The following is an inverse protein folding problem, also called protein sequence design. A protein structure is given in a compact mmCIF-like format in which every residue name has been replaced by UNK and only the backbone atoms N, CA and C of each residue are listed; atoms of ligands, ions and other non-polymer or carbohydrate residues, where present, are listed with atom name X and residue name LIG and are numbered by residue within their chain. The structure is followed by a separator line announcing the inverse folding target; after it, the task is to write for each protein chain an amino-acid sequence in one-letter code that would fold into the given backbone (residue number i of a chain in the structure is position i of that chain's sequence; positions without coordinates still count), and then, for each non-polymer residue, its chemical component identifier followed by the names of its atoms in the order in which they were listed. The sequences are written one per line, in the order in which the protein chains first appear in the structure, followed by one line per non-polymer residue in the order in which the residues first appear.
data_IF_725697526763
#
_entry.id   IF_725697526763
#
_cell.length_a   1.000
_cell.length_b   1.000
_cell.length_c   1.000
_cell.angle_alpha   90.00
_cell.angle_beta   90.00
_cell.angle_gamma   90.00
#
_symmetry.space_group_name_H-M   'P 1'
#
loop_
_entity.id
_entity.type
_entity.pdbx_description
1 polymer ?
#
# COMPACT_ATOMS: atom_id res chain seq x y z
N UNK A 1 20.88 -0.76 17.58
CA UNK A 1 18.70 -1.26 17.58
C UNK A 1 19.59 -2.72 18.30
N UNK A 2 17.81 -3.02 19.40
CA UNK A 2 18.44 -4.68 20.00
C UNK A 2 18.16 -5.76 18.92
N UNK A 3 18.66 -6.37 18.76
CA UNK A 3 18.77 -7.40 18.00
C UNK A 3 17.30 -8.79 18.46
N UNK A 4 16.44 -8.84 17.66
CA UNK A 4 15.64 -9.49 17.67
C UNK A 4 16.29 -11.31 17.50
N UNK A 5 16.12 -11.80 18.32
CA UNK A 5 16.64 -13.18 17.89
C UNK A 5 15.37 -13.90 17.50
N UNK A 6 15.80 -15.26 16.16
CA UNK A 6 14.66 -15.75 15.81
C UNK A 6 13.67 -16.35 16.24
N UNK A 7 14.38 -17.22 17.14
CA UNK A 7 13.56 -17.90 18.37
C UNK A 7 12.50 -17.16 18.84
N UNK A 8 12.77 -15.51 18.92
CA UNK A 8 11.37 -14.83 19.70
C UNK A 8 10.24 -14.33 18.31
N UNK A 9 10.93 -14.72 17.17
CA UNK A 9 9.42 -14.74 16.23
C UNK A 9 8.42 -15.75 16.25
N UNK A 10 9.34 -16.55 16.63
CA UNK A 10 8.51 -18.16 16.99
C UNK A 10 7.33 -17.58 17.71
N UNK A 11 7.38 -17.27 18.74
CA UNK A 11 6.18 -15.98 19.71
C UNK A 11 4.70 -15.82 18.75
N UNK A 12 5.43 -15.15 17.97
CA UNK A 12 4.53 -14.82 17.58
C UNK A 12 3.41 -15.48 16.57
N UNK A 13 3.76 -16.95 16.38
CA UNK A 13 2.56 -18.14 15.79
C UNK A 13 1.45 -17.94 16.56
N UNK A 14 1.81 -17.76 18.36
CA UNK A 14 0.24 -17.95 19.14
C UNK A 14 -0.87 -17.24 18.73
N UNK A 15 -0.70 -16.00 18.62
CA UNK A 15 -1.44 -14.71 18.39
C UNK A 15 -1.90 -15.29 16.45
N UNK A 16 -1.26 -15.07 15.49
CA UNK A 16 -1.70 -15.61 14.69
C UNK A 16 -2.36 -16.38 14.53
N UNK A 17 -2.29 -17.83 15.28
CA UNK A 17 -2.62 -19.07 15.33
C UNK A 17 -4.65 -19.06 15.79
N UNK A 18 -4.37 -18.05 16.74
CA UNK A 18 -5.75 -17.84 17.15
C UNK A 18 -6.65 -16.98 16.26
N UNK A 19 -5.76 -16.01 15.12
CA UNK A 19 -6.76 -15.36 14.63
C UNK A 19 -7.26 -15.97 13.13
N UNK A 20 -5.93 -16.82 12.74
CA UNK A 20 -6.09 -18.33 11.86
C UNK A 20 -7.39 -18.93 12.38
N UNK A 21 -7.79 -19.15 13.66
CA UNK A 21 -8.73 -19.99 13.76
C UNK A 21 -9.83 -19.41 13.89
N UNK A 22 -10.11 -18.45 14.15
CA UNK A 22 -11.29 -17.08 14.65
C UNK A 22 -11.83 -17.08 12.88
N UNK A 23 -10.81 -16.66 11.94
CA UNK A 23 -10.96 -16.47 10.44
C UNK A 23 -11.41 -17.61 9.94
N UNK A 24 -10.77 -18.76 9.83
CA UNK A 24 -11.30 -19.80 9.67
C UNK A 24 -12.94 -19.97 9.63
N UNK A 25 -13.38 -19.90 11.14
CA UNK A 25 -14.22 -19.89 11.77
C UNK A 25 -15.28 -19.63 11.29
N UNK A 26 -15.02 -18.20 11.04
CA UNK A 26 -16.21 -17.28 10.83
C UNK A 26 -16.41 -16.70 9.02
N UNK A 27 -15.61 -17.02 8.17
CA UNK A 27 -15.29 -16.85 6.93
C UNK A 27 -15.13 -17.96 6.16
N UNK A 28 -15.06 -19.44 6.96
CA UNK A 28 -14.64 -20.47 5.68
C UNK A 28 -13.52 -20.73 5.02
N UNK A 29 -12.71 -20.21 5.20
CA UNK A 29 -11.40 -20.01 4.40
C UNK A 29 -10.37 -20.46 5.25
N UNK A 30 -9.51 -21.68 4.86
CA UNK A 30 -8.92 -22.39 5.61
C UNK A 30 -7.30 -22.09 5.13
N UNK A 31 -6.53 -21.79 5.81
CA UNK A 31 -5.24 -21.68 5.73
C UNK A 31 -4.96 -20.31 5.11
N UNK A 32 -5.88 -19.66 4.70
CA UNK A 32 -5.54 -17.97 3.90
C UNK A 32 -4.80 -17.18 5.13
N UNK A 33 -4.76 -16.80 6.42
CA UNK A 33 -3.73 -15.99 7.10
C UNK A 33 -2.41 -16.96 7.20
N UNK A 34 -2.36 -18.21 7.64
CA UNK A 34 -1.04 -19.09 6.78
C UNK A 34 -0.33 -18.93 6.18
N UNK A 35 -1.02 -18.79 4.53
CA UNK A 35 -0.77 -18.77 3.70
C UNK A 35 0.06 -17.15 3.66
N UNK A 36 -0.69 -16.21 3.71
CA UNK A 36 -0.59 -14.48 3.75
C UNK A 36 0.58 -14.49 4.62
N UNK A 37 1.26 -15.07 5.80
CA UNK A 37 2.26 -14.89 6.62
C UNK A 37 3.27 -15.60 6.26
N UNK A 38 3.26 -16.63 5.86
CA UNK A 38 4.57 -17.43 4.74
C UNK A 38 4.87 -16.72 3.65
N UNK A 39 4.01 -16.19 2.60
CA UNK A 39 4.08 -15.24 1.91
C UNK A 39 4.76 -14.10 2.13
N UNK A 40 4.56 -13.25 3.60
CA UNK A 40 4.80 -12.27 3.40
C UNK A 40 6.59 -12.07 4.02
N UNK A 41 6.57 -13.33 5.13
CA UNK A 41 8.02 -13.91 5.66
C UNK A 41 8.96 -14.22 4.65
N UNK A 42 8.93 -14.65 3.48
CA UNK A 42 9.72 -15.21 2.42
C UNK A 42 9.56 -14.12 1.53
N UNK A 43 8.91 -13.09 1.07
CA UNK A 43 8.73 -11.76 0.54
C UNK A 43 9.94 -11.08 1.03
N UNK A 44 9.82 -11.05 2.68
CA UNK A 44 10.09 -9.97 3.15
C UNK A 44 12.27 -10.21 3.18
N UNK A 45 12.25 -11.27 3.36
CA UNK A 45 13.60 -12.55 3.16
C UNK A 45 14.39 -11.49 1.96
N UNK A 46 13.35 -12.38 0.87
CA UNK A 46 13.83 -11.98 -0.44
C UNK A 46 14.77 -10.30 -0.89
N UNK A 47 13.15 -9.62 -0.47
CA UNK A 47 13.42 -8.12 -0.80
C UNK A 47 14.86 -7.51 -0.35
N UNK A 48 15.39 -7.93 1.18
CA UNK A 48 16.20 -7.17 2.22
C UNK A 48 17.45 -7.62 1.01
N UNK A 49 17.51 -9.24 0.95
CA UNK A 49 18.64 -9.45 -0.42
C UNK A 49 18.96 -8.69 -1.34
N UNK A 50 17.81 -8.14 -2.48
CA UNK A 50 17.62 -7.06 -3.06
C UNK A 50 18.14 -6.11 -2.96
N UNK A 51 17.23 -5.04 -1.85
CA UNK A 51 17.56 -3.74 -1.18
C UNK A 51 19.00 -3.67 -0.84
N UNK A 52 20.10 -4.63 -0.08
CA UNK A 52 21.56 -4.72 0.09
C UNK A 52 22.20 -4.64 -1.56
N UNK A 53 21.88 -5.19 -2.49
CA UNK A 53 22.52 -5.47 -3.48
C UNK A 53 22.42 -3.84 -4.39
N UNK A 54 21.01 -3.54 -4.48
CA UNK A 54 20.62 -2.45 -4.93
C UNK A 54 21.08 -1.13 -4.33
N UNK A 55 21.26 -1.06 -2.98
CA UNK A 55 21.95 0.44 -2.23
C UNK A 55 23.59 0.30 -2.38
N UNK A 56 23.85 -1.10 -2.79
CA UNK A 56 25.58 -1.02 -3.38
C UNK A 56 25.78 -0.29 -4.59
N UNK A 57 24.72 -1.13 -5.36
CA UNK A 57 25.09 -0.61 -6.78
C UNK A 57 24.25 0.55 -7.71
N UNK A 58 23.71 1.35 -6.65
CA UNK A 58 22.23 2.13 -6.81
C UNK A 58 22.00 2.74 -8.61
N UNK A 59 21.73 1.42 -9.11
CA UNK A 59 21.76 1.23 -10.80
C UNK A 59 20.11 1.93 -10.89
N UNK A 60 20.02 2.76 -11.86
CA UNK A 60 18.19 3.01 -12.37
C UNK A 60 17.46 1.82 -13.00
N UNK A 61 17.98 0.91 -13.76
CA UNK A 61 17.36 -0.04 -13.84
C UNK A 61 16.83 -1.29 -12.99
N UNK A 62 17.65 -1.40 -12.12
CA UNK A 62 17.26 -2.34 -11.13
C UNK A 62 15.94 -1.64 -10.21
N UNK A 63 16.04 -0.16 -9.82
CA UNK A 63 15.41 0.28 -9.00
C UNK A 63 13.71 0.49 -10.27
N UNK A 64 14.19 0.88 -11.64
CA UNK A 64 13.02 0.56 -12.30
C UNK A 64 12.07 -0.47 -12.39
N UNK A 65 12.78 -1.49 -12.66
CA UNK A 65 12.39 -2.76 -12.62
C UNK A 65 11.28 -3.28 -11.25
N UNK A 66 12.44 -2.98 -9.98
CA UNK A 66 11.61 -3.32 -8.62
C UNK A 66 10.25 -1.94 -8.62
N UNK A 67 10.22 -1.34 -8.73
CA UNK A 67 8.96 -0.44 -9.15
C UNK A 67 7.75 -0.78 -10.27
N UNK A 68 8.70 -1.63 -11.15
CA UNK A 68 7.34 -2.21 -11.66
C UNK A 68 7.13 -3.59 -11.43
N UNK A 69 7.83 -4.37 -10.81
CA UNK A 69 7.05 -5.13 -9.74
C UNK A 69 6.63 -5.06 -8.58
N UNK A 70 6.52 -3.97 -8.57
CA UNK A 70 5.92 -3.22 -6.97
C UNK A 70 4.51 -2.67 -7.62
N UNK A 71 4.30 -2.05 -8.59
CA UNK A 71 2.77 -1.58 -8.51
C UNK A 71 2.34 -2.54 -9.35
N UNK A 72 3.30 -3.83 -10.23
CA UNK A 72 2.22 -4.96 -11.16
C UNK A 72 1.72 -5.66 -9.74
N UNK A 73 2.08 -6.27 -8.51
CA UNK A 73 1.84 -6.73 -7.44
C UNK A 73 0.80 -6.02 -7.03
N UNK A 74 1.00 -4.67 -6.77
CA UNK A 74 0.02 -4.39 -5.93
C UNK A 74 -1.50 -4.10 -6.71
N UNK A 75 -1.23 -4.03 -8.19
CA UNK A 75 -2.60 -4.43 -9.24
C UNK A 75 -3.06 -6.09 -8.99
N UNK A 76 -2.24 -6.88 -8.93
CA UNK A 76 -2.80 -8.29 -8.49
C UNK A 76 -3.13 -8.62 -7.51
N UNK A 77 -3.04 -7.82 -6.10
CA UNK A 77 -3.64 -8.11 -4.97
C UNK A 77 -4.51 -7.32 -5.12
N UNK A 78 -4.90 -6.24 -5.56
CA UNK A 78 -5.82 -5.29 -5.60
C UNK A 78 -7.47 -5.97 -6.37
N UNK A 79 -7.01 -6.44 -7.62
CA UNK A 79 -7.76 -7.63 -8.47
C UNK A 79 -8.38 -8.88 -7.10
N UNK A 80 -7.70 -9.04 -6.56
CA UNK A 80 -8.04 -10.69 -5.54
C UNK A 80 -9.53 -10.58 -4.94
N UNK A 81 -10.01 -9.36 -4.56
CA UNK A 81 -11.52 -9.15 -3.75
C UNK A 81 -12.42 -8.74 -4.87
N UNK A 82 -11.89 -8.44 -6.00
CA UNK A 82 -13.13 -8.09 -7.38
C UNK A 82 -13.61 -8.96 -8.43
N UNK A 83 -15.07 -9.49 -8.37
CA UNK A 83 -15.01 -10.61 -9.32
C UNK A 83 -15.17 -10.64 -10.91
N UNK A 84 -14.96 -9.32 -11.22
CA UNK A 84 -14.58 -9.56 -12.64
C UNK A 84 -13.12 -9.75 -13.03
N UNK A 85 -12.74 -10.65 -13.54
CA UNK A 85 -11.48 -11.49 -13.43
C UNK A 85 -10.55 -11.11 -14.98
N UNK A 86 -11.52 -10.30 -15.99
CA UNK A 86 -10.83 -9.42 -17.14
C UNK A 86 -9.98 -9.04 -17.06
N UNK A 87 -8.95 -9.07 -18.31
CA UNK A 87 -7.71 -8.59 -18.78
C UNK A 87 -8.20 -6.76 -18.72
N UNK A 88 -8.86 -5.95 -19.04
CA UNK A 88 -9.35 -5.12 -18.79
C UNK A 88 -9.77 -4.49 -17.49
N UNK A 89 -10.37 -5.09 -16.85
CA UNK A 89 -10.25 -4.04 -15.23
C UNK A 89 -8.97 -4.49 -14.65
N UNK A 90 -8.03 -5.28 -14.77
CA UNK A 90 -6.64 -5.25 -14.37
C UNK A 90 -5.80 -4.59 -14.86
N UNK A 91 -5.91 -4.02 -16.26
CA UNK A 91 -5.41 -3.05 -17.02
C UNK A 91 -5.57 -1.74 -16.37
N UNK A 92 -7.06 -1.24 -15.99
CA UNK A 92 -7.46 -0.18 -15.40
C UNK A 92 -7.21 0.12 -14.06
N UNK A 93 -7.13 -1.03 -13.42
CA UNK A 93 -6.39 -1.32 -11.76
C UNK A 93 -5.17 -0.69 -11.86
N UNK A 94 -4.60 -1.22 -13.08
CA UNK A 94 -2.96 -1.08 -12.70
C UNK A 94 -2.68 0.29 -13.15
N UNK A 95 -3.78 0.81 -14.58
CA UNK A 95 -3.08 2.06 -14.58
C UNK A 95 -3.98 2.64 -13.36
N UNK A 96 -4.91 2.92 -12.92
CA UNK A 96 -5.14 3.65 -11.64
C UNK A 96 -4.11 3.84 -10.41
N UNK A 97 -3.43 3.29 -10.26
CA UNK A 97 -2.29 2.85 -8.99
C UNK A 97 -1.36 3.46 -9.62
N UNK A 98 -0.77 3.12 -10.98
CA UNK A 98 0.24 3.61 -11.51
C UNK A 98 0.14 5.16 -11.96
N UNK A 99 -0.87 5.57 -11.99
CA UNK A 99 -1.47 7.25 -12.45
C UNK A 99 -1.38 8.13 -10.96
N UNK A 100 -1.79 7.50 -9.80
CA UNK A 100 -2.64 7.98 -8.89
C UNK A 100 -0.98 8.03 -8.14
N UNK A 101 -0.16 6.94 -7.65
CA UNK A 101 0.62 6.75 -7.00
C UNK A 101 2.19 7.29 -7.34
N UNK A 102 2.39 6.98 -8.96
CA UNK A 102 3.60 7.55 -9.65
C UNK A 102 3.46 8.71 -9.88
N UNK A 103 2.49 9.37 -10.23
CA UNK A 103 2.29 11.06 -10.19
C UNK A 103 2.58 11.63 -8.61
N UNK A 104 2.13 10.79 -7.88
CA UNK A 104 2.39 11.62 -6.26
C UNK A 104 3.93 11.48 -5.55
N UNK A 105 4.19 9.93 -5.95
CA UNK A 105 6.04 9.81 -6.10
C UNK A 105 6.60 10.76 -6.91
N UNK A 106 6.47 11.36 -7.74
CA UNK A 106 6.93 12.58 -8.68
C UNK A 106 7.18 13.08 -8.31
N UNK A 107 6.18 14.29 -7.72
CA UNK A 107 5.26 15.71 -6.83
C UNK A 107 6.70 15.27 -5.81
N UNK A 108 6.57 13.79 -5.30
CA UNK A 108 6.90 14.49 -3.65
C UNK A 108 8.68 14.21 -3.72
N UNK A 109 9.27 12.99 -4.89
CA UNK A 109 10.51 13.79 -4.77
C UNK A 109 11.05 14.98 -5.34
N UNK A 110 10.25 15.19 -6.45
CA UNK A 110 11.01 16.15 -7.07
C UNK A 110 10.66 17.80 -6.77
N UNK A 111 9.44 17.95 -6.20
CA UNK A 111 9.15 19.17 -5.31
C UNK A 111 9.07 19.52 -4.23
N UNK A 112 8.68 18.14 -3.26
CA UNK A 112 8.45 18.82 -1.95
C UNK A 112 9.91 18.49 -0.63
N UNK A 113 10.82 17.29 -1.75
CA UNK A 113 11.53 16.52 -0.58
C UNK A 113 13.19 17.17 -1.24
N UNK A 114 13.19 17.96 -2.01
CA UNK A 114 14.14 18.74 -2.95
C UNK A 114 15.25 17.85 -2.83
N UNK A 115 15.35 16.75 -2.85
CA UNK A 115 16.48 15.64 -3.11
C UNK A 115 18.00 16.40 -3.54
N UNK A 116 19.37 15.99 -3.77
CA UNK A 116 20.40 16.05 -4.57
C UNK A 116 20.47 14.82 -5.48
N UNK A 117 19.68 14.06 -5.07
CA UNK A 117 19.84 12.62 -5.96
C UNK A 117 17.52 12.45 -5.95
N UNK A 118 17.06 12.63 -6.75
CA UNK A 118 15.61 12.25 -6.36
C UNK A 118 15.47 10.60 -7.07
N UNK A 119 15.97 9.94 -7.83
CA UNK A 119 16.55 8.44 -7.79
C UNK A 119 17.13 7.47 -6.68
N UNK A 120 17.60 8.44 -5.64
CA UNK A 120 18.32 7.31 -4.66
C UNK A 120 17.65 6.44 -3.66
N UNK A 121 17.67 4.95 -4.52
CA UNK A 121 16.68 3.88 -4.21
C UNK A 121 16.22 4.00 -2.31
N UNK A 122 17.68 4.76 -1.57
CA UNK A 122 16.97 4.72 -0.23
C UNK A 122 15.68 5.58 0.03
N UNK A 123 15.40 6.47 -0.46
CA UNK A 123 14.16 6.95 -0.54
C UNK A 123 13.14 6.24 -1.43
N UNK A 124 13.55 6.25 -2.96
CA UNK A 124 12.58 5.72 -4.09
C UNK A 124 11.25 4.75 -3.28
N UNK A 125 12.25 3.88 -3.13
CA UNK A 125 11.56 2.41 -2.87
C UNK A 125 10.47 2.66 -1.36
N UNK A 126 11.30 3.09 -0.23
CA UNK A 126 10.26 3.16 0.90
C UNK A 126 8.64 4.03 0.49
N UNK A 127 9.17 5.03 0.40
CA UNK A 127 7.99 5.75 -0.37
C UNK A 127 7.22 5.24 -1.39
N UNK A 128 7.53 4.69 -2.55
CA UNK A 128 7.21 3.94 -3.26
C UNK A 128 6.15 2.79 -2.74
N UNK A 129 6.76 2.39 -1.79
CA UNK A 129 5.97 0.93 -1.11
C UNK A 129 4.98 1.16 -0.59
N UNK A 130 4.62 2.72 0.09
CA UNK A 130 3.70 3.47 1.05
C UNK A 130 2.68 3.40 0.36
N UNK A 131 3.17 4.47 -1.05
CA UNK A 131 2.07 4.67 -1.66
C UNK A 131 1.39 3.66 -2.80
N UNK A 132 2.07 2.47 -3.08
CA UNK A 132 1.26 1.73 -4.02
C UNK A 132 0.83 0.68 -3.07
N UNK A 133 1.07 -0.03 -1.66
CA UNK A 133 0.39 -0.90 -0.84
C UNK A 133 -1.25 -0.02 -0.28
N UNK A 134 -0.91 1.40 -0.36
CA UNK A 134 -2.18 2.37 0.31
C UNK A 134 -2.52 2.53 -0.42
N UNK A 135 -2.52 2.39 -2.18
CA UNK A 135 -3.22 2.83 -3.21
C UNK A 135 -4.27 1.44 -3.90
N UNK A 136 -3.28 0.60 -3.34
CA UNK A 136 -3.69 -0.70 -3.79
C UNK A 136 -4.87 -1.62 -2.51
N UNK A 137 -5.04 -0.83 -1.22
CA UNK A 137 -5.52 -1.33 -0.57
C UNK A 137 -7.07 -0.28 -0.55
N UNK A 138 -6.90 1.16 -0.93
CA UNK A 138 -7.75 1.99 -1.13
C UNK A 138 -9.07 1.27 -2.67
N UNK A 139 -8.17 0.77 -3.07
CA UNK A 139 -8.70 0.45 -4.83
C UNK A 139 -9.67 -0.44 -4.71
N UNK A 140 -8.74 -1.78 -3.49
CA UNK A 140 -9.63 -3.14 -3.64
C UNK A 140 -11.07 -3.09 -2.56
N UNK A 141 -10.99 -1.67 -1.79
CA UNK A 141 -11.92 -2.03 -0.76
C UNK A 141 -13.09 -0.58 -1.48
N UNK A 142 -12.61 0.26 -2.39
CA UNK A 142 -13.55 0.87 -3.21
C UNK A 142 -14.46 -0.14 -4.37
N UNK A 143 -13.08 -0.81 -5.02
CA UNK A 143 -14.16 -1.71 -5.79
C UNK A 143 -15.00 -2.80 -5.12
N UNK A 144 -14.83 -3.41 -4.27
CA UNK A 144 -15.40 -4.37 -3.61
C UNK A 144 -16.76 -3.94 -3.32
N UNK A 145 -16.74 -2.50 -2.52
CA UNK A 145 -17.86 -1.78 -2.50
C UNK A 145 -18.79 -1.16 -3.62
N UNK A 146 -17.96 -1.21 -4.56
CA UNK A 146 -19.04 -0.51 -5.93
C UNK A 146 -19.26 -2.37 -6.38
N UNK A 147 -19.09 -2.79 -6.06
CA UNK A 147 -19.83 -3.87 -6.97
C UNK A 147 -20.81 -4.76 -6.06
N UNK A 148 -21.12 -4.49 -4.95
CA UNK A 148 -22.29 -4.67 -4.13
C UNK A 148 -23.06 -3.82 -4.53
N UNK A 149 -22.84 -2.15 -4.17
CA UNK A 149 -23.98 -1.16 -4.56
C UNK A 149 -24.16 -1.16 -6.30
N UNK A 150 -23.35 -1.52 -6.37
CA UNK A 150 -24.20 -1.17 -8.35
C UNK A 150 -25.44 -2.18 -8.78
N UNK A 151 -25.54 -2.94 -8.10
CA UNK A 151 -26.81 -4.19 -8.08
C UNK A 151 -27.97 -3.70 -8.02
N UNK A 152 -27.72 -2.75 -6.82
CA UNK A 152 -29.07 -1.62 -6.64
C UNK A 152 -29.82 -0.67 -6.69
N UNK A 153 -27.87 0.38 -6.92
CA UNK A 153 -28.10 1.76 -7.19
C UNK A 153 -27.49 2.15 -8.61
N UNK A 154 -28.29 3.32 -8.49
CA UNK A 154 -27.07 3.97 -9.93
C UNK A 154 -25.81 4.29 -9.69
N UNK A 155 -24.99 4.05 -11.06
CA UNK A 155 -23.84 4.16 -10.83
C UNK A 155 -23.37 5.28 -9.82
N UNK A 156 -23.66 6.66 -9.92
CA UNK A 156 -23.39 7.68 -9.07
C UNK A 156 -23.22 7.63 -7.98
N UNK A 157 -24.64 7.04 -7.15
CA UNK A 157 -24.81 6.52 -5.57
C UNK A 157 -23.93 5.27 -5.14
N UNK A 158 -23.64 4.24 -6.04
CA UNK A 158 -22.54 3.33 -6.26
C UNK A 158 -21.43 3.85 -6.13
N UNK A 159 -21.09 4.43 -6.92
CA UNK A 159 -19.26 5.30 -7.02
C UNK A 159 -18.90 6.32 -5.70
N UNK A 160 -20.36 6.85 -5.39
CA UNK A 160 -20.10 7.91 -3.76
C UNK A 160 -20.29 7.35 -2.46
N UNK A 161 -20.75 5.83 -2.53
CA UNK A 161 -20.51 5.22 -1.80
C UNK A 161 -19.69 4.63 -1.40
N UNK A 162 -18.85 3.70 -2.34
CA UNK A 162 -17.90 2.85 -2.49
C UNK A 162 -16.38 3.90 -2.07
N UNK A 163 -16.45 5.33 -2.98
CA UNK A 163 -15.29 6.45 -2.60
C UNK A 163 -14.84 6.51 -1.02
N UNK A 164 -16.13 6.73 -0.38
CA UNK A 164 -16.42 7.29 1.21
C UNK A 164 -15.87 6.21 1.71
N UNK A 165 -16.61 4.83 1.67
CA UNK A 165 -16.28 3.56 2.46
C UNK A 165 -14.59 3.49 2.25
N UNK A 166 -14.08 3.87 0.81
CA UNK A 166 -12.28 3.37 0.78
C UNK A 166 -11.88 4.27 1.55
N UNK A 167 -12.10 5.72 1.71
CA UNK A 167 -11.50 6.35 2.40
C UNK A 167 -11.69 6.65 4.22
N UNK A 168 -12.67 5.77 4.34
CA UNK A 168 -12.71 5.72 5.91
C UNK A 168 -11.40 5.12 7.06
N UNK A 169 -10.85 4.61 6.21
CA UNK A 169 -9.59 3.96 7.17
C UNK A 169 -8.16 5.03 7.02
N UNK A 170 -8.39 5.61 5.55
CA UNK A 170 -7.29 6.45 5.44
C UNK A 170 -7.41 8.11 6.39
N UNK A 171 -8.64 8.59 6.24
CA UNK A 171 -8.67 9.30 7.18
C UNK A 171 -9.11 9.37 8.90
N UNK A 172 -9.42 8.14 9.21
CA UNK A 172 -9.18 7.74 10.54
C UNK A 172 -7.75 7.22 10.91
N UNK A 173 -6.45 7.35 9.84
CA UNK A 173 -5.79 7.66 9.93
C UNK A 173 -5.17 8.67 10.31
N UNK A 174 -5.10 9.39 9.62
CA UNK A 174 -5.00 11.03 9.94
C UNK A 174 -5.28 11.54 11.10
N UNK A 175 -6.84 11.21 11.86
CA UNK A 175 -7.01 11.90 12.80
C UNK A 175 -6.29 10.84 13.93
N UNK A 176 -5.56 9.60 13.79
CA UNK A 176 -5.15 9.05 14.96
C UNK A 176 -3.65 9.46 15.06
N UNK A 177 -3.10 9.65 14.06
CA UNK A 177 -1.22 10.30 13.79
C UNK A 177 -0.91 11.13 14.93
N UNK A 178 -0.02 10.91 15.47
CA UNK A 178 0.71 12.05 16.76
C UNK A 178 -0.43 12.12 18.14
N UNK A 179 -1.29 11.28 18.43
CA UNK A 179 -1.80 11.37 19.48
C UNK A 179 -2.23 9.56 19.74
N UNK A 180 -2.78 8.99 18.77
CA UNK A 180 -3.01 7.25 19.34
C UNK A 180 -1.69 6.80 18.50
N UNK A 181 -1.31 7.24 17.54
CA UNK A 181 0.26 6.14 17.01
C UNK A 181 1.05 7.36 16.20
N UNK A 182 1.73 6.87 16.47
CA UNK A 182 3.80 7.11 16.18
C UNK A 182 3.88 6.10 14.98
N UNK A 183 3.46 6.89 13.86
CA UNK A 183 4.19 5.78 12.39
C UNK A 183 5.53 5.44 12.65
N UNK A 184 5.66 4.19 11.76
CA UNK A 184 6.79 3.05 12.05
C UNK A 184 7.92 4.43 11.25
N UNK A 185 8.03 4.62 10.22
CA UNK A 185 9.22 5.42 9.49
C UNK A 185 9.71 6.45 10.79
N UNK A 186 8.42 7.60 11.11
CA UNK A 186 9.37 8.35 12.39
C UNK A 186 9.88 8.18 12.95
N UNK A 187 9.17 7.04 14.08
CA UNK A 187 9.81 6.33 14.87
C UNK A 187 10.81 5.55 14.80
N UNK A 188 11.27 5.10 13.66
CA UNK A 188 12.60 4.82 13.48
C UNK A 188 13.48 5.61 13.28
N UNK A 189 12.92 6.89 12.56
CA UNK A 189 14.12 8.18 12.10
C UNK A 189 14.38 8.85 13.49
N UNK A 190 13.73 8.38 14.90
CA UNK A 190 13.87 9.11 15.47
C UNK A 190 14.79 8.01 16.44
N UNK A 191 14.50 6.85 16.38
CA UNK A 191 15.75 5.87 17.04
C UNK A 191 17.08 5.79 16.43
N UNK A 192 17.18 6.56 15.14
CA UNK A 192 18.05 6.71 14.67
C UNK A 192 19.08 7.91 14.68
N UNK A 193 18.38 8.48 15.62
CA UNK A 193 19.35 9.85 16.62
C UNK A 193 18.42 11.06 15.79
N UNK A 194 17.59 10.94 14.71
CA UNK A 194 16.97 12.43 13.89
C UNK A 194 16.31 12.76 15.31
N UNK A 195 16.21 14.62 14.99
CA UNK A 195 15.44 15.32 15.44
C UNK A 195 13.94 14.58 15.65
N UNK A 196 13.28 14.88 16.37
CA UNK A 196 11.62 14.93 16.71
C UNK A 196 11.15 15.79 15.59
N UNK A 197 11.37 17.16 15.63
CA UNK A 197 10.48 18.36 14.81
C UNK A 197 10.76 17.89 13.24
N UNK A 198 12.00 17.56 12.98
CA UNK A 198 12.57 16.98 11.60
C UNK A 198 11.82 15.90 11.11
N UNK A 199 11.61 14.83 11.78
CA UNK A 199 11.24 13.63 11.75
C UNK A 199 9.60 14.28 11.68
N UNK A 200 8.77 15.00 12.45
CA UNK A 200 7.73 15.52 12.05
C UNK A 200 7.39 15.74 10.69
N UNK A 201 8.08 16.72 10.25
CA UNK A 201 8.08 17.24 8.68
C UNK A 201 7.71 16.07 7.84
N UNK A 202 9.25 15.35 7.89
CA UNK A 202 8.97 13.83 7.04
C UNK A 202 7.49 13.45 7.05
N UNK A 203 6.90 12.63 8.16
CA UNK A 203 5.76 12.58 8.39
C UNK A 203 4.43 12.87 7.90
N UNK A 204 4.20 14.14 8.01
CA UNK A 204 3.48 15.20 7.39
C UNK A 204 3.43 15.08 6.17
N UNK A 205 4.76 15.10 4.97
CA UNK A 205 4.39 14.91 3.48
C UNK A 205 4.00 13.15 3.45
N UNK A 206 4.56 12.27 4.37
CA UNK A 206 4.16 10.50 3.72
C UNK A 206 2.67 10.40 3.92
N UNK A 207 2.03 11.54 5.24
CA UNK A 207 0.69 11.07 5.24
C UNK A 207 -0.29 11.27 4.44
N UNK A 208 0.35 13.05 4.47
CA UNK A 208 -0.47 13.65 3.13
C UNK A 208 -0.19 12.95 1.41
N UNK A 209 0.98 12.38 1.12
CA UNK A 209 1.69 11.65 0.20
C UNK A 209 0.66 10.23 -0.19
N UNK A 210 0.56 9.69 0.90
CA UNK A 210 -0.64 8.02 1.03
C UNK A 210 -1.84 8.54 0.63
N UNK A 211 -2.45 9.65 1.76
CA UNK A 211 -3.92 10.03 1.01
C UNK A 211 -4.36 9.91 -0.58
N UNK A 212 -3.61 11.02 -0.63
CA UNK A 212 -3.53 11.52 -1.94
C UNK A 212 -3.28 10.27 -3.03
N UNK A 213 -2.25 9.35 -2.62
CA UNK A 213 -2.41 8.21 -3.86
C UNK A 213 -3.43 7.38 -3.87
N UNK A 214 -4.23 7.12 -2.32
CA UNK A 214 -5.12 6.42 -2.63
C UNK A 214 -6.25 6.98 -3.21
N UNK A 215 -6.86 8.08 -2.81
CA UNK A 215 -7.95 8.55 -3.47
C UNK A 215 -7.80 8.92 -5.18
N UNK A 216 -6.57 9.66 -5.42
CA UNK A 216 -6.19 9.39 -6.65
C UNK A 216 -6.46 8.23 -7.72
N UNK A 217 -6.17 7.23 -6.89
CA UNK A 217 -6.91 5.55 -7.53
C UNK A 217 -7.87 5.53 -7.55
N UNK A 218 -8.69 5.92 -6.80
CA UNK A 218 -9.80 5.33 -6.86
C UNK A 218 -10.50 6.16 -7.32
N UNK A 219 -10.16 7.85 -7.61
CA UNK A 219 -11.05 8.43 -8.55
C UNK A 219 -10.77 8.12 -9.88
N UNK A 220 -9.81 7.92 -10.41
CA UNK A 220 -9.32 7.20 -11.62
C UNK A 220 -10.04 5.98 -11.77
N UNK A 221 -10.32 4.90 -10.92
CA UNK A 221 -11.08 3.56 -10.88
C UNK A 221 -12.39 3.42 -11.25
N UNK A 222 -12.99 4.29 -10.75
CA UNK A 222 -14.62 4.83 -10.22
C UNK A 222 -15.03 5.78 -11.73
N UNK A 223 -14.32 6.62 -11.75
CA UNK A 223 -14.59 6.87 -13.21
C UNK A 223 -14.59 6.52 -14.26
N UNK A 224 -13.40 5.48 -14.88
CA UNK A 224 -13.61 4.92 -16.17
C UNK A 224 -14.05 3.11 -16.16
N UNK A 225 -14.67 2.97 -14.99
CA UNK A 225 -14.96 1.73 -14.77
C UNK A 225 -16.31 1.53 -15.38
N UNK A 226 -17.53 2.24 -15.50
CA UNK A 226 -18.40 2.07 -16.20
C UNK A 226 -18.22 2.14 -17.59
N UNK A 227 -16.97 2.88 -18.40
CA UNK A 227 -17.09 2.80 -19.85
C UNK A 227 -16.57 0.78 -20.26
N UNK A 228 -16.30 0.62 -19.11
CA UNK A 228 -15.58 -0.54 -19.32
C UNK A 228 -16.38 -2.13 -19.27
N UNK A 229 -17.45 -1.62 -19.00
CA UNK A 229 -18.89 -2.50 -18.23
C UNK A 229 -20.27 -2.08 -19.61
N UNK A 230 -19.59 -1.26 -20.45
CA UNK A 230 -20.58 -1.03 -21.49
C UNK A 230 -20.18 -1.89 -22.91
#
# INVERSE_FOLDING_TARGET
MQTIALSHLLFMIIPLSIVGYAYYRWVGKKGEIAQATLRMSVQLILVGYVLTSLFETNTLWMLSLLLVVMVTTAAFIARRNIPQKDFKTFGLILVSIVLGGSFNLAWVLGVVLELNNPFDARFVIPLAGMIYANAMNALSLAAERYEKEKEHLPHEKARSIAFKASMIPQINQFLAVGFVSLPGMMTGQILSGVDPLVAVRYQIVVMAMILCSGAMSNIIYLAYLPRLQK
#
